data_IF_622760123550
#
_entry.id   IF_622760123550
#
_cell.length_a   1.000
_cell.length_b   1.000
_cell.length_c   1.000
_cell.angle_alpha   90.00
_cell.angle_beta   90.00
_cell.angle_gamma   90.00
#
_symmetry.space_group_name_H-M   'P 1'
#
loop_
_entity.id
_entity.type
_entity.pdbx_description
1 polymer ?
#
# COMPACT_ATOMS: atom_id res chain seq x y z
N UNK A 1 -14.86 -8.53 -5.88
CA UNK A 1 -14.30 -8.13 -4.81
C UNK A 1 -14.46 -6.23 -5.34
N UNK A 2 -14.96 -5.06 -4.62
CA UNK A 2 -14.35 -3.68 -4.73
C UNK A 2 -14.36 -2.82 -4.07
N UNK A 3 -14.04 -1.58 -3.89
CA UNK A 3 -13.88 -0.81 -3.06
C UNK A 3 -13.43 0.70 -3.74
N UNK A 4 -13.30 1.98 -2.74
CA UNK A 4 -13.27 2.80 -2.72
C UNK A 4 -11.96 3.18 -1.97
N UNK A 5 -10.82 3.76 -2.81
CA UNK A 5 -9.59 4.74 -2.45
C UNK A 5 -9.57 6.12 -1.98
N UNK A 6 -9.39 6.29 -0.95
CA UNK A 6 -9.73 7.97 -0.40
C UNK A 6 -8.51 8.50 0.24
N UNK A 7 -8.31 9.82 0.22
CA UNK A 7 -7.30 10.53 1.10
C UNK A 7 -8.20 10.36 2.61
N UNK A 8 -7.04 10.16 3.49
CA UNK A 8 -7.48 10.02 4.80
C UNK A 8 -8.23 11.26 5.48
N UNK A 9 -7.50 12.09 5.34
CA UNK A 9 -7.48 14.16 5.56
C UNK A 9 -8.68 14.61 4.57
N UNK A 10 -8.66 14.51 3.58
CA UNK A 10 -10.30 15.16 2.90
C UNK A 10 -11.02 14.39 2.37
N UNK A 11 -11.04 13.02 2.41
CA UNK A 11 -11.90 12.27 1.87
C UNK A 11 -12.01 12.02 -0.04
N UNK A 12 -11.19 12.71 -0.22
CA UNK A 12 -11.51 13.08 -1.61
C UNK A 12 -10.62 11.61 -2.58
N UNK A 13 -11.45 11.00 -3.69
CA UNK A 13 -11.26 9.76 -4.22
C UNK A 13 -9.38 9.75 -4.78
N UNK A 14 -8.85 9.05 -4.77
CA UNK A 14 -7.37 8.69 -5.03
C UNK A 14 -7.40 7.79 -6.74
N UNK A 15 -6.97 9.07 -7.54
CA UNK A 15 -6.95 8.24 -8.86
C UNK A 15 -5.49 6.98 -9.20
N UNK A 16 -5.21 6.48 -9.94
CA UNK A 16 -4.10 5.84 -10.19
C UNK A 16 -3.61 5.15 -8.91
N UNK A 17 -4.33 4.73 -7.94
CA UNK A 17 -3.96 3.61 -6.83
C UNK A 17 -3.51 1.91 -7.77
N UNK A 18 -2.59 1.54 -7.35
CA UNK A 18 -2.57 0.30 -7.75
C UNK A 18 -3.02 -1.02 -6.35
N UNK A 19 -3.91 -1.50 -7.13
CA UNK A 19 -4.42 -2.77 -5.70
C UNK A 19 -4.38 -3.57 -6.08
N UNK A 20 -3.15 -4.51 -5.26
CA UNK A 20 -3.13 -5.83 -5.77
C UNK A 20 -3.28 -6.79 -4.64
N UNK A 21 -4.00 -8.03 -5.16
CA UNK A 21 -4.26 -9.27 -4.26
C UNK A 21 -3.56 -9.99 -4.30
N UNK A 22 -3.06 -10.70 -3.26
CA UNK A 22 -2.46 -11.86 -2.67
C UNK A 22 -2.98 -13.27 -2.19
N UNK A 23 -2.75 -14.32 -2.24
CA UNK A 23 -3.07 -15.39 -1.48
C UNK A 23 -2.26 -15.45 -0.18
N UNK A 24 -2.47 -16.26 1.10
CA UNK A 24 -1.76 -16.47 2.13
C UNK A 24 -0.25 -16.47 1.96
N UNK A 25 -0.06 -17.39 0.61
CA UNK A 25 1.29 -17.73 0.36
C UNK A 25 2.46 -16.55 -0.40
N UNK A 26 1.18 -15.43 -0.49
CA UNK A 26 1.70 -14.20 -1.46
C UNK A 26 2.17 -14.33 -2.67
N UNK A 27 1.54 -15.15 -3.35
CA UNK A 27 0.80 -14.99 -4.65
C UNK A 27 0.60 -14.74 -5.59
N UNK A 28 0.20 -13.62 -5.84
CA UNK A 28 -0.27 -12.28 -6.60
C UNK A 28 -1.62 -13.24 -7.80
N UNK A 29 -3.18 -12.93 -7.06
CA UNK A 29 -4.44 -13.17 -7.66
C UNK A 29 -4.62 -12.61 -9.24
N UNK A 30 -4.62 -11.01 -8.46
CA UNK A 30 -5.07 -10.48 -9.61
C UNK A 30 -4.71 -9.02 -8.62
N UNK A 31 -4.95 -7.77 -10.01
CA UNK A 31 -4.95 -6.43 -9.98
C UNK A 31 -5.44 -5.32 -10.49
N UNK A 32 -5.73 -4.04 -10.03
CA UNK A 32 -6.58 -3.35 -10.60
C UNK A 32 -5.77 -1.84 -10.18
N UNK A 33 -6.46 -0.64 -11.08
CA UNK A 33 -5.93 0.94 -10.36
C UNK A 33 -7.38 1.33 -10.31
N UNK A 34 -7.33 2.24 -9.57
CA UNK A 34 -8.62 3.21 -9.41
C UNK A 34 -8.80 4.40 -10.45
N UNK A 35 -10.11 4.03 -10.56
CA UNK A 35 -10.59 5.14 -11.20
C UNK A 35 -10.56 6.86 -10.91
N UNK A 36 -10.91 7.76 -11.41
CA UNK A 36 -11.01 9.37 -11.18
C UNK A 36 -12.11 9.08 -10.04
N UNK A 37 -13.31 8.47 -9.31
CA UNK A 37 -13.81 8.36 -8.40
C UNK A 37 -12.83 7.68 -7.21
N UNK A 38 -11.95 7.06 -8.16
CA UNK A 38 -11.08 6.42 -6.61
C UNK A 38 -11.68 4.76 -6.50
N UNK A 39 -12.44 4.47 -7.54
CA UNK A 39 -13.22 2.96 -7.41
C UNK A 39 -12.07 1.77 -7.86
N UNK A 40 -12.19 0.72 -7.15
CA UNK A 40 -11.49 -0.55 -8.15
C UNK A 40 -12.22 -1.84 -8.03
N UNK A 41 -12.07 -2.52 -9.14
CA UNK A 41 -12.80 -3.84 -8.88
C UNK A 41 -11.56 -5.00 -9.37
N UNK A 42 -11.52 -5.91 -8.71
CA UNK A 42 -10.97 -7.04 -9.07
C UNK A 42 -11.98 -8.79 -8.62
N UNK A 43 -11.11 -9.14 -9.55
CA UNK A 43 -11.88 -10.57 -9.84
C UNK A 43 -11.34 -11.41 -9.08
N UNK A 44 -12.02 -11.94 -7.88
CA UNK A 44 -11.82 -12.70 -7.01
C UNK A 44 -12.43 -13.96 -6.78
N UNK A 45 -12.21 -15.34 -6.70
CA UNK A 45 -13.02 -16.35 -5.81
C UNK A 45 -13.22 -15.87 -4.55
N UNK A 46 -14.97 -16.06 -4.20
CA UNK A 46 -15.74 -15.63 -3.26
C UNK A 46 -15.52 -16.97 -1.97
N UNK A 47 -15.11 -16.13 -0.29
CA UNK A 47 -14.70 -17.35 0.15
C UNK A 47 -13.52 -17.37 0.79
N UNK A 48 -12.01 -17.07 -0.42
CA UNK A 48 -10.73 -16.85 -0.18
C UNK A 48 -10.86 -15.77 0.48
N UNK A 49 -9.48 -16.59 1.10
CA UNK A 49 -8.68 -15.42 2.59
C UNK A 49 -7.88 -14.78 1.64
N UNK A 50 -7.73 -13.73 1.32
CA UNK A 50 -6.72 -12.95 1.08
C UNK A 50 -6.10 -11.28 1.48
N UNK A 51 -5.01 -11.05 1.14
CA UNK A 51 -4.00 -9.85 1.68
C UNK A 51 -4.38 -8.86 0.39
N UNK A 52 -4.54 -7.65 0.50
CA UNK A 52 -4.85 -6.56 -0.30
C UNK A 52 -3.80 -5.32 -0.25
N UNK A 53 -2.86 -4.93 -0.62
CA UNK A 53 -1.52 -4.48 -0.92
C UNK A 53 -2.36 -2.97 -1.79
N UNK A 54 -2.68 -1.76 -1.22
CA UNK A 54 -2.61 -0.95 -2.31
C UNK A 54 -1.23 0.66 -2.06
N UNK A 55 -0.74 0.95 -3.24
CA UNK A 55 0.41 1.40 -3.55
C UNK A 55 0.71 2.05 -4.85
N UNK A 56 0.84 3.24 -5.04
CA UNK A 56 0.97 3.74 -6.07
C UNK A 56 2.40 3.12 -7.17
N UNK A 57 2.31 2.61 -8.37
CA UNK A 57 3.08 1.93 -9.13
C UNK A 57 4.69 3.16 -9.51
N UNK A 58 5.53 2.91 -9.44
CA UNK A 58 6.64 4.08 -9.13
C UNK A 58 6.85 4.99 -10.30
N UNK A 59 6.29 4.30 -11.90
CA UNK A 59 6.34 4.73 -12.98
C UNK A 59 4.90 5.77 -12.92
N UNK A 60 4.07 5.73 -11.79
CA UNK A 60 2.98 6.78 -12.07
C UNK A 60 3.52 8.38 -11.46
N UNK A 61 2.92 9.20 -11.98
CA UNK A 61 3.11 10.98 -11.64
C UNK A 61 2.77 11.44 -10.29
N UNK A 62 1.53 9.85 -9.19
CA UNK A 62 1.37 10.42 -8.28
C UNK A 62 2.22 9.36 -7.18
N UNK A 63 3.14 8.92 -8.12
CA UNK A 63 4.33 7.38 -7.20
C UNK A 63 4.76 7.84 -5.79
N UNK A 64 4.74 9.64 -5.66
CA UNK A 64 5.15 9.99 -4.43
C UNK A 64 4.32 10.34 -3.55
N UNK A 65 2.79 10.77 -3.90
CA UNK A 65 2.23 11.53 -3.18
C UNK A 65 1.56 10.40 -1.91
N UNK A 66 1.61 9.64 -2.18
CA UNK A 66 0.60 8.33 -0.99
C UNK A 66 1.55 7.80 -0.54
N UNK A 67 1.47 7.19 0.67
CA UNK A 67 2.01 6.02 1.85
C UNK A 67 0.76 5.08 1.40
N UNK A 68 2.13 3.68 0.73
CA UNK A 68 1.41 2.44 0.92
C UNK A 68 0.08 1.93 2.16
N UNK A 69 -0.85 0.83 1.55
CA UNK A 69 -1.34 0.14 2.91
C UNK A 69 -1.40 -1.02 2.29
N UNK A 70 -2.34 -1.55 3.87
CA UNK A 70 -2.33 -2.82 3.54
C UNK A 70 -3.82 -3.89 4.21
N UNK A 71 -4.38 -4.45 3.97
CA UNK A 71 -5.49 -5.30 4.46
C UNK A 71 -5.15 -6.69 4.28
N UNK A 72 -5.00 -7.44 5.65
CA UNK A 72 -4.50 -8.74 5.54
C UNK A 72 -6.09 -9.59 6.21
N UNK A 73 -5.96 -10.84 5.92
CA UNK A 73 -6.70 -12.01 6.12
C UNK A 73 -8.79 -11.70 5.73
N UNK A 74 -8.66 -10.97 4.78
CA UNK A 74 -10.26 -10.16 4.52
C UNK A 74 -10.96 -11.69 3.70
N UNK A 75 -12.06 -12.02 3.88
CA UNK A 75 -12.31 -12.70 3.27
C UNK A 75 -13.41 -12.44 2.09
N UNK A 76 -13.07 -12.82 0.84
CA UNK A 76 -13.38 -12.14 -0.66
C UNK A 76 -14.77 -12.70 -0.76
N UNK A 77 -15.49 -11.60 -0.91
CA UNK A 77 -16.65 -11.23 -1.06
C UNK A 77 -17.60 -9.91 -2.36
N UNK A 78 -18.45 -10.29 -3.17
CA UNK A 78 -18.61 -9.44 -3.63
C UNK A 78 -20.11 -8.73 -3.29
N UNK A 79 -20.33 -8.94 -2.11
CA UNK A 79 -21.52 -7.90 -1.41
C UNK A 79 -21.14 -7.03 -0.12
N UNK A 80 -19.44 -6.74 0.07
CA UNK A 80 -19.09 -6.06 1.11
C UNK A 80 -17.56 -5.35 0.18
N UNK A 81 -18.00 -3.72 -0.02
CA UNK A 81 -17.08 -3.00 -0.18
C UNK A 81 -15.39 -2.71 0.65
N UNK A 82 -14.69 -2.87 -0.02
CA UNK A 82 -13.22 -3.11 1.05
C UNK A 82 -12.69 -1.44 1.22
N UNK A 83 -12.98 -0.49 1.28
CA UNK A 83 -12.80 0.85 1.38
C UNK A 83 -11.38 0.98 2.06
N UNK A 84 -10.67 1.99 1.50
CA UNK A 84 -9.49 2.07 2.03
C UNK A 84 -9.02 3.84 1.99
N UNK A 85 -8.26 4.44 3.39
CA UNK A 85 -8.04 5.86 3.76
C UNK A 85 -6.55 5.64 3.22
N UNK A 86 -6.07 6.02 1.94
CA UNK A 86 -4.35 6.52 2.42
C UNK A 86 -4.01 8.10 2.95
N UNK A 87 -2.93 7.86 3.74
CA UNK A 87 -1.85 8.94 4.07
C UNK A 87 -1.06 9.71 3.27
N UNK A 88 -1.46 10.79 3.02
CA UNK A 88 -0.36 11.70 1.78
C UNK A 88 1.37 11.74 2.47
N UNK A 89 1.80 11.70 1.90
CA UNK A 89 3.35 11.97 1.86
C UNK A 89 3.80 13.35 2.68
N UNK A 90 4.45 13.19 3.70
CA UNK A 90 4.67 13.93 4.83
C UNK A 90 3.84 14.42 5.49
N UNK A 91 2.76 13.62 6.20
CA UNK A 91 1.67 13.80 6.83
C UNK A 91 2.11 13.02 7.62
N UNK A 92 1.82 13.74 9.20
CA UNK A 92 1.60 13.13 10.23
C UNK A 92 0.17 12.96 10.84
N UNK A 93 -0.51 11.66 11.05
CA UNK A 93 -1.89 11.35 11.51
C UNK A 93 -1.71 11.46 12.95
N UNK A 94 -1.33 9.70 12.75
CA UNK A 94 -1.97 9.28 14.10
C UNK A 94 -0.86 7.86 14.37
N UNK A 95 -0.36 6.90 15.47
CA UNK A 95 0.34 5.92 15.47
C UNK A 95 -0.22 4.95 14.29
N UNK A 96 -1.66 4.90 14.05
CA UNK A 96 -2.35 3.45 13.08
C UNK A 96 -2.33 3.78 12.20
N UNK A 97 -2.10 5.37 11.60
CA UNK A 97 -2.15 5.69 9.92
C UNK A 97 -0.48 5.52 9.89
N UNK A 98 0.42 5.29 10.56
CA UNK A 98 1.93 5.12 10.61
C UNK A 98 2.00 3.59 10.19
N UNK A 99 1.96 3.09 11.60
CA UNK A 99 1.91 1.44 11.28
C UNK A 99 0.90 0.68 9.82
N UNK A 100 -0.60 1.08 9.66
CA UNK A 100 -0.59 0.93 8.32
C UNK A 100 -0.12 1.20 7.20
N UNK A 101 0.84 2.18 7.33
CA UNK A 101 1.62 2.71 5.86
C UNK A 101 3.36 1.43 5.76
N UNK A 102 4.01 1.20 7.34
CA UNK A 102 4.96 0.74 7.06
C UNK A 102 4.08 -0.71 6.82
N UNK A 103 3.39 -1.25 7.27
CA UNK A 103 2.90 -2.53 6.67
C UNK A 103 2.55 -2.73 5.28
N UNK A 104 2.16 -1.93 4.85
CA UNK A 104 2.12 -1.54 3.26
C UNK A 104 3.44 -1.58 2.22
N UNK A 105 4.50 -1.33 3.39
CA UNK A 105 6.37 -0.99 2.54
C UNK A 105 6.26 -2.52 2.97
N UNK A 106 5.80 -3.65 4.49
CA UNK A 106 6.21 -4.62 4.36
C UNK A 106 5.53 -5.76 3.63
N UNK A 107 4.59 -5.33 3.16
CA UNK A 107 3.78 -6.61 1.75
C UNK A 107 4.29 -6.28 0.72
N UNK A 108 5.03 -5.09 0.16
CA UNK A 108 5.56 -4.82 -0.78
C UNK A 108 6.93 -5.32 -0.82
N UNK A 109 7.43 -5.51 -0.05
CA UNK A 109 8.76 -5.87 0.40
C UNK A 109 8.91 -7.39 0.40
N UNK A 110 8.22 -7.87 0.62
CA UNK A 110 7.70 -9.57 0.47
C UNK A 110 7.26 -10.05 -0.92
N UNK A 111 6.98 -9.04 -1.31
CA UNK A 111 6.15 -9.41 -2.64
C UNK A 111 7.02 -9.31 -3.88
N UNK A 112 7.82 -7.98 -3.88
CA UNK A 112 8.55 -7.94 -4.79
C UNK A 112 9.91 -8.42 -4.98
N UNK A 113 10.43 -9.44 -6.27
CA UNK A 113 11.93 -9.53 -6.37
C UNK A 113 13.03 -8.85 -5.97
N UNK A 114 13.97 -8.86 -5.24
CA UNK A 114 14.90 -7.67 -4.55
C UNK A 114 15.77 -7.28 -6.11
N UNK A 115 15.74 -7.89 -7.26
CA UNK A 115 16.35 -7.02 -7.99
C UNK A 115 15.69 -6.64 -9.28
N UNK A 116 14.41 -6.61 -9.14
CA UNK A 116 13.28 -6.06 -10.53
C UNK A 116 12.96 -4.91 -10.70
N UNK A 117 13.07 -3.66 -9.24
CA UNK A 117 12.60 -2.68 -8.97
C UNK A 117 13.24 -1.54 -8.51
N UNK A 118 14.45 -1.24 -8.88
CA UNK A 118 15.16 -0.25 -8.24
C UNK A 118 14.41 1.32 -8.09
N UNK A 119 14.18 1.61 -9.12
CA UNK A 119 13.15 2.33 -9.17
C UNK A 119 11.78 2.32 -7.76
N UNK A 120 11.47 1.31 -8.03
CA UNK A 120 10.47 1.27 -6.73
C UNK A 120 10.86 1.23 -5.56
N UNK A 121 12.08 0.77 -5.11
CA UNK A 121 13.27 0.83 -4.12
C UNK A 121 13.21 2.66 -3.43
N UNK A 122 13.79 3.13 -5.18
CA UNK A 122 14.17 4.54 -4.46
C UNK A 122 12.72 5.29 -4.45
N UNK A 123 11.93 5.24 -4.92
CA UNK A 123 10.89 5.71 -4.47
C UNK A 123 9.83 5.41 -2.96
N UNK A 124 9.96 3.97 -2.26
CA UNK A 124 10.00 3.67 -1.43
C UNK A 124 10.90 4.11 0.22
N UNK A 125 11.88 4.01 -0.17
CA UNK A 125 12.84 4.82 0.71
C UNK A 125 12.57 6.50 0.76
N UNK A 126 12.48 7.34 -0.44
CA UNK A 126 12.25 8.56 -0.28
C UNK A 126 10.81 8.73 0.34
N UNK A 127 9.54 8.08 0.03
CA UNK A 127 8.55 8.14 0.86
C UNK A 127 8.83 8.22 2.29
N UNK A 128 9.29 6.49 2.77
CA UNK A 128 9.66 6.20 3.99
C UNK A 128 10.42 7.65 4.50
N UNK A 129 11.46 8.07 4.52
CA UNK A 129 12.36 8.82 4.67
C UNK A 129 11.23 10.30 5.66
N UNK A 130 9.97 10.48 5.05
CA UNK A 130 8.81 11.51 4.94
C UNK A 130 7.95 11.12 6.05
N UNK A 131 7.87 9.42 6.34
CA UNK A 131 6.54 9.03 7.38
C UNK A 131 7.36 9.82 8.72
N UNK A 132 6.65 10.25 9.37
CA UNK A 132 6.59 10.95 10.61
C UNK A 132 5.86 10.15 11.53
N UNK A 133 7.02 9.50 12.84
CA UNK A 133 6.54 7.97 13.52
C UNK A 133 6.21 8.85 14.96
N UNK A 134 5.40 8.36 16.01
CA UNK A 134 4.95 8.42 16.83
C UNK A 134 5.42 7.57 17.93
N UNK A 135 6.57 7.13 18.01
CA UNK A 135 7.71 6.29 18.64
C UNK A 135 8.40 5.34 18.53
N UNK A 136 9.16 5.20 19.10
CA UNK A 136 10.78 4.22 19.05
C UNK A 136 10.59 2.74 18.25
N UNK A 137 9.39 2.64 18.25
CA UNK A 137 9.40 0.97 17.77
C UNK A 137 8.89 1.04 15.94
N UNK A 138 8.28 2.04 16.25
CA UNK A 138 7.50 2.47 14.84
C UNK A 138 9.30 2.89 13.69
N UNK A 139 9.87 4.08 14.62
CA UNK A 139 11.24 4.19 13.44
C UNK A 139 11.92 3.57 13.78
N UNK A 140 12.28 2.26 14.66
CA UNK A 140 12.93 0.80 14.15
C UNK A 140 12.78 0.50 12.95
N UNK A 141 11.56 0.24 12.76
CA UNK A 141 11.05 -0.43 11.43
C UNK A 141 11.52 0.80 10.30
N UNK A 142 10.72 1.39 10.22
CA UNK A 142 11.13 2.81 9.50
C UNK A 142 12.36 2.44 8.73
N UNK A 143 13.34 2.56 10.10
CA UNK A 143 14.75 2.31 9.70
C UNK A 143 14.67 1.08 9.23
N UNK A 144 14.74 -0.34 9.47
CA UNK A 144 14.73 -1.43 8.74
C UNK A 144 14.28 -1.05 7.54
N UNK A 145 13.20 -0.64 6.96
CA UNK A 145 12.50 -0.98 5.99
C UNK A 145 13.58 -0.01 4.43
N UNK A 146 13.43 1.14 5.36
CA UNK A 146 14.41 2.41 4.50
C UNK A 146 16.13 1.65 3.94
N UNK A 147 16.41 0.96 4.74
CA UNK A 147 17.97 -0.20 4.99
C UNK A 147 17.73 -1.22 4.11
N UNK A 148 16.40 -1.92 3.48
CA UNK A 148 16.27 -3.24 3.03
C UNK A 148 15.88 -2.50 1.35
N UNK A 149 14.86 -1.05 1.25
CA UNK A 149 15.19 -0.81 -0.18
C UNK A 149 16.57 0.11 -0.50
N UNK A 150 17.29 1.00 0.21
CA UNK A 150 18.57 1.55 -0.04
C UNK A 150 19.39 0.71 -0.63
N UNK A 151 19.55 -0.79 0.06
CA UNK A 151 20.50 -1.76 -0.64
C UNK A 151 20.17 -2.47 -1.83
N UNK A 152 18.90 -1.99 -2.11
CA UNK A 152 18.15 -2.19 -3.72
C UNK A 152 18.04 -1.15 -4.70
N UNK A 153 18.27 0.05 -4.42
CA UNK A 153 19.10 0.91 -5.74
C UNK A 153 20.36 1.44 -6.28
#
# INVERSE_FOLDING_TARGET
>A
MFGYVRAIDDKKPIFMIKVSVYRGDLSLIDRAYTDEEGRYEVEIPEGETVTVGFDTHYSLTNADDWQPSVIANVIASDETALDRCLMRRGQAIDEASAMDALNGYLLTAATTNVRADAAYAATAENRLSMLKQHSLVLQALQQKLMEHFGNQT
#
